data_IF_419459467502
#
_entry.id   IF_419459467502
#
_cell.length_a   1.000
_cell.length_b   1.000
_cell.length_c   1.000
_cell.angle_alpha   90.00
_cell.angle_beta   90.00
_cell.angle_gamma   90.00
#
_symmetry.space_group_name_H-M   'P 1'
#
loop_
_entity.id
_entity.type
_entity.pdbx_description
1 polymer ?
#
# COMPACT_ATOMS: atom_id res chain seq x y z
N UNK A 1 32.54 -53.06 19.56
CA UNK A 1 32.28 -51.49 19.98
C UNK A 1 32.92 -50.45 19.26
N UNK A 2 33.62 -50.45 18.42
CA UNK A 2 33.96 -49.93 17.30
C UNK A 2 33.02 -49.80 15.34
N UNK A 3 32.48 -50.52 15.58
CA UNK A 3 31.72 -50.63 14.46
C UNK A 3 30.42 -49.75 14.34
N UNK A 4 29.63 -49.62 16.22
CA UNK A 4 28.48 -48.62 16.64
C UNK A 4 29.13 -46.82 16.54
N UNK A 5 30.57 -46.81 16.84
CA UNK A 5 31.21 -45.29 17.08
C UNK A 5 31.37 -45.22 15.12
N UNK A 6 32.11 -45.69 14.83
CA UNK A 6 32.05 -45.31 13.34
C UNK A 6 30.98 -44.95 12.56
N UNK A 7 29.72 -46.09 12.84
CA UNK A 7 28.37 -45.68 11.94
C UNK A 7 27.22 -44.66 12.33
N UNK A 8 27.95 -44.03 14.05
CA UNK A 8 27.32 -42.87 14.41
C UNK A 8 28.28 -41.98 14.12
N UNK A 9 29.25 -41.44 13.60
CA UNK A 9 30.06 -40.72 13.47
C UNK A 9 29.47 -40.65 11.57
N UNK A 10 29.56 -41.56 10.92
CA UNK A 10 28.89 -41.57 9.35
C UNK A 10 27.20 -40.78 9.21
N UNK A 11 26.50 -41.32 10.08
CA UNK A 11 25.01 -40.70 10.38
C UNK A 11 25.15 -39.07 10.67
N UNK A 12 26.34 -38.52 11.91
CA UNK A 12 26.48 -37.38 12.17
C UNK A 12 26.85 -36.36 10.95
N UNK A 13 27.89 -37.33 9.82
CA UNK A 13 28.09 -36.50 9.15
C UNK A 13 27.02 -36.10 7.82
N UNK A 14 26.01 -37.38 7.91
CA UNK A 14 25.00 -37.25 6.76
C UNK A 14 24.40 -36.19 7.27
N UNK A 15 23.70 -36.30 8.27
CA UNK A 15 22.85 -35.12 8.81
C UNK A 15 23.41 -33.73 8.64
N UNK A 16 24.62 -33.54 9.17
CA UNK A 16 25.00 -32.22 8.67
C UNK A 16 25.35 -31.51 7.45
N UNK A 17 25.23 -32.50 6.70
CA UNK A 17 25.34 -32.36 5.38
C UNK A 17 23.31 -31.84 4.76
N UNK A 18 22.78 -32.55 5.12
CA UNK A 18 21.20 -32.77 4.99
C UNK A 18 20.88 -30.98 5.35
N UNK A 19 21.42 -30.92 6.44
CA UNK A 19 21.12 -29.91 7.34
C UNK A 19 21.47 -28.35 6.69
N UNK A 20 22.59 -28.56 6.25
CA UNK A 20 23.52 -27.42 5.59
C UNK A 20 22.49 -27.44 4.56
N UNK A 21 22.58 -28.16 3.30
CA UNK A 21 21.66 -27.89 2.33
C UNK A 21 20.65 -27.48 2.39
N UNK A 22 19.30 -28.19 3.50
CA UNK A 22 17.84 -27.71 3.64
C UNK A 22 18.14 -26.07 4.37
N UNK A 23 19.28 -25.48 4.98
CA UNK A 23 19.35 -24.32 5.33
C UNK A 23 19.50 -23.58 4.08
N UNK A 24 20.61 -24.08 3.48
CA UNK A 24 20.82 -22.98 1.92
C UNK A 24 20.01 -22.64 1.03
N UNK A 25 19.03 -23.92 0.71
CA UNK A 25 17.63 -24.22 0.35
C UNK A 25 17.01 -23.10 0.66
N UNK A 26 16.79 -22.98 2.12
CA UNK A 26 15.70 -21.89 2.62
C UNK A 26 16.15 -20.75 2.55
N UNK A 27 17.78 -20.46 2.48
CA UNK A 27 18.33 -18.85 2.15
C UNK A 27 17.71 -18.13 0.54
N UNK A 28 18.05 -19.55 -0.26
CA UNK A 28 17.80 -19.43 -1.46
C UNK A 28 16.69 -18.93 -1.80
N UNK A 29 15.57 -19.62 -1.49
CA UNK A 29 14.10 -19.17 -0.84
C UNK A 29 13.35 -18.02 -0.68
N UNK A 30 14.26 -17.40 0.45
CA UNK A 30 13.80 -16.37 1.21
C UNK A 30 14.51 -15.03 0.73
N UNK A 31 15.33 -15.30 -0.53
CA UNK A 31 16.25 -14.02 -1.03
C UNK A 31 15.52 -13.96 -2.59
N UNK A 32 14.90 -15.02 -2.85
CA UNK A 32 14.23 -15.26 -3.96
C UNK A 32 12.91 -14.43 -3.97
N UNK A 33 12.05 -14.50 -3.10
CA UNK A 33 11.11 -14.17 -2.85
C UNK A 33 11.32 -12.75 -2.09
N UNK A 34 12.33 -11.98 -1.45
CA UNK A 34 12.84 -10.34 -1.54
C UNK A 34 13.47 -10.17 -3.14
N UNK A 35 13.75 -10.61 -3.74
CA UNK A 35 13.64 -9.74 -5.43
C UNK A 35 12.79 -9.97 -6.09
N UNK A 36 11.22 -10.62 -5.99
CA UNK A 36 10.22 -10.28 -6.29
C UNK A 36 9.53 -9.56 -5.78
N UNK A 37 9.82 -9.09 -4.53
CA UNK A 37 9.17 -7.78 -3.72
C UNK A 37 9.58 -6.74 -4.41
N UNK A 38 10.79 -6.82 -4.79
CA UNK A 38 11.32 -5.43 -5.06
C UNK A 38 10.44 -4.89 -6.53
N UNK A 39 10.43 -5.94 -7.14
CA UNK A 39 9.29 -5.44 -8.80
C UNK A 39 8.01 -5.19 -8.24
N UNK A 40 7.28 -3.67 -7.89
CA UNK A 40 6.44 -3.24 -7.48
C UNK A 40 5.34 -3.62 -8.35
N UNK A 41 4.26 -5.15 -7.79
CA UNK A 41 3.81 -5.63 -9.03
C UNK A 41 2.54 -4.74 -8.49
N UNK A 42 1.56 -4.10 -9.41
CA UNK A 42 0.61 -3.85 -8.57
C UNK A 42 -0.39 -4.68 -8.55
N UNK A 43 -1.11 -4.61 -7.14
CA UNK A 43 -1.98 -5.35 -6.69
C UNK A 43 -3.55 -4.86 -6.33
N UNK A 44 -4.62 -5.45 -7.04
CA UNK A 44 -5.72 -5.05 -7.12
C UNK A 44 -7.03 -5.62 -6.60
N UNK A 45 -7.29 -5.56 -5.70
CA UNK A 45 -8.10 -5.81 -4.99
C UNK A 45 -9.79 -5.22 -4.97
N UNK A 46 -10.85 -5.87 -5.16
CA UNK A 46 -12.27 -5.63 -5.41
C UNK A 46 -12.67 -5.71 -3.79
N UNK A 47 -12.50 -4.61 -3.23
CA UNK A 47 -12.95 -4.11 -1.87
C UNK A 47 -14.31 -4.37 -1.50
N UNK A 48 -15.18 -3.82 -2.73
CA UNK A 48 -16.70 -4.21 -2.76
C UNK A 48 -16.72 -5.99 -2.51
N UNK A 49 -16.45 -6.77 -3.28
CA UNK A 49 -16.43 -7.58 -3.22
C UNK A 49 -16.24 -8.21 -1.29
N UNK A 50 -15.32 -8.26 -0.91
CA UNK A 50 -14.86 -8.38 0.09
C UNK A 50 -15.86 -7.76 1.26
N UNK A 51 -16.65 -6.41 1.15
CA UNK A 51 -17.12 -5.88 1.86
C UNK A 51 -18.34 -6.97 2.24
N UNK A 52 -19.24 -7.46 0.59
CA UNK A 52 -20.11 -8.43 0.51
C UNK A 52 -20.35 -9.47 0.62
N UNK A 53 -19.35 -10.14 0.95
CA UNK A 53 -18.50 -11.37 1.30
C UNK A 53 -18.60 -11.23 3.04
N UNK A 54 -17.96 -10.68 3.65
CA UNK A 54 -18.10 -10.02 5.12
C UNK A 54 -19.41 -9.77 5.59
N UNK A 55 -20.06 -8.81 4.39
CA UNK A 55 -21.95 -9.07 4.91
C UNK A 55 -22.74 -10.38 4.76
N UNK A 56 -22.15 -11.13 4.01
CA UNK A 56 -22.71 -12.26 3.90
C UNK A 56 -22.66 -12.99 5.29
N UNK A 57 -21.05 -13.31 5.27
CA UNK A 57 -21.21 -14.18 6.55
C UNK A 57 -21.12 -13.83 8.06
N UNK A 58 -21.22 -12.80 8.07
CA UNK A 58 -21.94 -12.07 8.86
C UNK A 58 -23.53 -12.14 9.51
N UNK A 59 -24.50 -12.05 8.15
CA UNK A 59 -26.09 -12.74 7.81
C UNK A 59 -25.88 -14.35 7.89
N UNK A 60 -25.51 -15.02 7.57
CA UNK A 60 -25.21 -16.52 8.17
C UNK A 60 -25.22 -16.68 9.48
N UNK A 61 -23.73 -16.44 10.18
CA UNK A 61 -23.66 -16.49 11.36
C UNK A 61 -24.97 -16.25 12.37
N UNK A 62 -25.70 -15.80 11.90
CA UNK A 62 -27.23 -15.00 13.06
C UNK A 62 -28.26 -15.45 12.49
N UNK A 63 -28.14 -17.04 11.66
CA UNK A 63 -29.00 -17.63 11.17
C UNK A 63 -29.35 -19.10 11.83
N UNK A 64 -29.90 -19.66 11.94
CA UNK A 64 -29.88 -20.91 12.45
C UNK A 64 -29.53 -22.26 10.82
N UNK A 65 -29.33 -23.31 11.10
CA UNK A 65 -28.76 -24.30 9.98
C UNK A 65 -29.73 -24.47 9.10
N UNK A 66 -31.02 -24.43 9.40
CA UNK A 66 -32.31 -25.07 8.41
C UNK A 66 -32.31 -23.30 7.40
N UNK A 67 -32.31 -22.12 8.08
CA UNK A 67 -32.19 -20.93 7.30
C UNK A 67 -31.15 -20.86 6.97
N UNK A 68 -30.19 -21.23 7.23
CA UNK A 68 -28.94 -20.96 6.11
C UNK A 68 -28.78 -21.78 4.69
N UNK A 69 -29.46 -23.01 5.12
CA UNK A 69 -29.69 -24.08 3.90
C UNK A 69 -30.66 -23.48 2.79
N UNK A 70 -31.41 -23.26 3.25
CA UNK A 70 -32.33 -22.38 2.47
C UNK A 70 -32.49 -20.69 1.75
N UNK A 71 -31.55 -20.11 2.70
CA UNK A 71 -30.94 -18.74 2.50
C UNK A 71 -29.99 -18.86 1.29
N UNK A 72 -28.62 -19.83 1.06
CA UNK A 72 -27.68 -20.55 0.18
C UNK A 72 -28.37 -20.71 -1.37
N UNK A 73 -29.19 -21.91 -0.62
CA UNK A 73 -30.33 -22.38 -2.21
C UNK A 73 -30.58 -21.17 -2.69
N UNK A 74 -31.14 -20.20 -1.81
CA UNK A 74 -32.08 -18.97 -3.11
C UNK A 74 -30.90 -18.16 -3.51
N UNK A 75 -29.75 -17.84 -2.64
CA UNK A 75 -28.93 -16.96 -2.66
C UNK A 75 -27.89 -17.67 -4.73
N UNK A 76 -27.32 -18.61 -4.75
CA UNK A 76 -26.76 -19.50 -5.68
C UNK A 76 -27.88 -19.56 -7.04
N UNK A 77 -29.58 -19.41 -6.63
CA UNK A 77 -30.33 -19.07 -7.71
C UNK A 77 -30.45 -18.19 -8.25
N UNK A 78 -30.28 -16.75 -7.59
CA UNK A 78 -30.50 -15.52 -7.98
C UNK A 78 -28.34 -15.08 -8.47
N UNK A 79 -27.52 -15.81 -7.96
CA UNK A 79 -26.18 -15.20 -8.66
C UNK A 79 -26.20 -16.00 -10.36
N UNK A 80 -26.60 -17.49 -10.33
CA UNK A 80 -26.91 -17.75 -11.68
C UNK A 80 -28.09 -17.08 -12.88
N UNK A 81 -29.18 -16.44 -12.07
CA UNK A 81 -29.78 -16.03 -12.83
C UNK A 81 -29.03 -14.42 -13.31
N UNK A 82 -28.15 -13.74 -12.61
CA UNK A 82 -28.00 -12.65 -12.82
C UNK A 82 -26.60 -12.85 -13.65
N UNK A 83 -25.31 -13.98 -13.70
CA UNK A 83 -24.27 -14.12 -14.56
C UNK A 83 -25.24 -14.55 -16.06
N UNK A 84 -26.60 -15.36 -16.10
CA UNK A 84 -26.92 -15.57 -17.06
C UNK A 84 -27.81 -14.55 -17.63
N UNK A 85 -27.73 -13.44 -17.01
CA UNK A 85 -28.43 -11.99 -18.05
C UNK A 85 -27.18 -11.55 -17.77
N UNK A 86 -26.22 -11.41 -17.36
CA UNK A 86 -24.88 -10.66 -17.62
C UNK A 86 -24.53 -10.96 -19.14
N UNK A 87 -23.98 -12.37 -19.46
CA UNK A 87 -23.72 -12.90 -19.94
C UNK A 87 -24.72 -13.11 -22.00
N UNK A 88 -25.93 -12.78 -21.20
CA UNK A 88 -26.86 -12.67 -22.83
C UNK A 88 -26.56 -10.97 -23.24
N UNK A 89 -26.81 -9.68 -22.05
CA UNK A 89 -26.46 -8.85 -22.07
C UNK A 89 -25.24 -8.47 -23.09
N UNK A 90 -23.95 -9.45 -23.04
CA UNK A 90 -22.72 -8.89 -23.17
C UNK A 90 -22.73 -10.00 -24.54
N UNK A 91 -23.29 -10.60 -25.01
CA UNK A 91 -23.80 -11.30 -26.21
C UNK A 91 -24.55 -10.07 -27.24
N UNK A 92 -25.65 -9.64 -26.31
CA UNK A 92 -26.41 -8.38 -27.17
C UNK A 92 -25.41 -7.48 -27.61
N UNK A 93 -24.06 -6.95 -27.72
CA UNK A 93 -23.38 -6.16 -28.00
C UNK A 93 -23.72 -4.73 -26.53
N UNK A 94 -24.53 -4.76 -25.70
CA UNK A 94 -24.80 -3.71 -24.98
C UNK A 94 -24.01 -3.28 -24.18
N UNK A 95 -23.14 -2.26 -24.15
CA UNK A 95 -22.14 -1.62 -23.36
C UNK A 95 -22.67 -1.39 -22.44
N UNK A 96 -22.25 -2.11 -21.15
CA UNK A 96 -22.92 -1.61 -19.93
C UNK A 96 -22.33 -0.52 -19.29
N UNK A 97 -23.00 0.99 -19.01
CA UNK A 97 -23.20 2.09 -18.39
C UNK A 97 -22.13 1.63 -17.52
N UNK A 98 -20.32 1.82 -17.83
CA UNK A 98 -19.37 1.93 -16.63
C UNK A 98 -20.26 2.55 -15.49
N UNK A 99 -20.46 1.96 -14.26
CA UNK A 99 -20.50 2.61 -12.60
C UNK A 99 -19.25 3.37 -12.91
N UNK A 100 -19.21 4.60 -11.79
CA UNK A 100 -18.47 5.15 -10.89
C UNK A 100 -17.46 3.98 -10.09
N UNK A 101 -16.22 4.44 -10.43
CA UNK A 101 -15.37 3.51 -9.71
C UNK A 101 -14.81 4.74 -8.54
N UNK A 102 -14.83 4.14 -7.57
CA UNK A 102 -14.07 4.34 -6.33
C UNK A 102 -12.49 3.32 -6.57
N UNK A 103 -11.63 4.42 -6.59
CA UNK A 103 -10.25 4.12 -6.65
C UNK A 103 -9.91 4.38 -5.43
N UNK A 104 -9.22 3.35 -4.14
CA UNK A 104 -8.80 3.19 -3.13
C UNK A 104 -7.20 3.04 -2.78
N UNK A 105 -6.34 4.66 -3.08
CA UNK A 105 -5.16 3.85 -2.62
C UNK A 105 -4.22 4.32 -0.96
N UNK A 106 -3.53 3.83 -0.55
CA UNK A 106 -2.70 3.87 0.64
C UNK A 106 -1.40 4.47 0.57
N UNK A 107 -1.36 5.44 1.55
CA UNK A 107 -0.02 5.99 1.68
C UNK A 107 0.35 6.27 3.40
N UNK A 108 1.50 5.27 3.84
CA UNK A 108 1.75 5.54 5.03
C UNK A 108 3.28 5.68 4.91
N UNK A 109 3.05 7.41 5.13
CA UNK A 109 4.25 7.93 5.30
C UNK A 109 5.55 7.90 5.95
N UNK A 110 7.06 7.59 5.45
CA UNK A 110 7.96 7.38 6.61
C UNK A 110 8.66 8.82 6.39
N UNK A 111 9.63 8.98 6.79
CA UNK A 111 10.62 10.07 7.20
C UNK A 111 10.69 10.66 5.43
N UNK A 112 11.68 9.52 5.03
CA UNK A 112 12.23 9.62 3.28
C UNK A 112 11.17 9.81 2.51
N UNK A 113 9.83 9.63 2.99
CA UNK A 113 8.72 9.91 1.89
C UNK A 113 9.26 8.96 0.67
N UNK A 114 9.74 7.03 1.23
CA UNK A 114 10.66 6.43 0.07
C UNK A 114 8.93 5.77 -0.26
N UNK A 115 7.77 5.23 0.07
CA UNK A 115 6.80 5.24 -0.82
C UNK A 115 6.12 5.87 -1.70
N UNK A 116 6.51 7.14 -1.96
CA UNK A 116 6.51 8.10 -2.74
C UNK A 116 6.54 7.19 -4.44
N UNK A 117 7.32 6.18 -4.57
CA UNK A 117 7.63 5.84 -5.48
C UNK A 117 6.55 4.71 -6.21
N UNK A 118 5.91 3.98 -5.30
CA UNK A 118 4.88 2.90 -5.08
C UNK A 118 3.38 4.23 -5.65
N UNK A 119 3.37 5.08 -4.71
CA UNK A 119 2.18 5.88 -4.98
C UNK A 119 2.11 6.51 -6.47
N UNK A 120 3.54 7.07 -6.99
CA UNK A 120 3.65 7.37 -8.37
C UNK A 120 2.68 6.48 -9.43
N UNK A 121 3.41 5.23 -9.30
CA UNK A 121 2.84 3.89 -10.08
C UNK A 121 1.51 3.95 -10.27
N UNK A 122 0.92 3.68 -8.74
CA UNK A 122 -0.50 3.58 -8.29
C UNK A 122 -1.07 4.76 -8.99
N UNK A 123 -0.56 6.27 -8.84
CA UNK A 123 -1.51 6.85 -9.64
C UNK A 123 -1.71 7.11 -11.11
N UNK A 124 0.02 6.81 -11.65
CA UNK A 124 -0.36 6.67 -13.05
C UNK A 124 -1.15 5.42 -13.72
N UNK A 125 -1.30 4.51 -12.88
CA UNK A 125 -2.08 2.93 -13.39
C UNK A 125 -3.63 3.68 -13.60
N UNK A 126 -4.01 4.80 -12.52
CA UNK A 126 -5.52 5.22 -11.93
C UNK A 126 -5.36 6.25 -13.57
N UNK A 127 -5.00 6.87 -13.56
CA UNK A 127 -5.10 7.95 -14.47
C UNK A 127 -4.92 6.96 -16.10
N UNK A 128 -4.69 5.77 -15.66
CA UNK A 128 -4.88 5.29 -17.27
C UNK A 128 -6.03 4.81 -17.94
N UNK A 129 -6.61 4.80 -16.80
CA UNK A 129 -8.20 3.77 -16.84
C UNK A 129 -9.22 4.46 -16.71
N UNK A 130 -9.25 5.75 -15.12
CA UNK A 130 -9.88 6.55 -14.59
C UNK A 130 -10.64 7.53 -15.63
N UNK A 131 -12.17 7.70 -15.14
CA UNK A 131 -13.05 8.81 -16.08
C UNK A 131 -13.18 10.10 -15.15
N UNK A 132 -13.73 11.15 -15.74
CA UNK A 132 -14.14 11.93 -14.71
C UNK A 132 -15.25 12.01 -13.80
N UNK A 133 -16.06 10.80 -14.13
CA UNK A 133 -16.85 10.17 -13.13
C UNK A 133 -16.58 9.27 -12.15
N UNK A 134 -14.62 8.91 -11.82
CA UNK A 134 -14.32 8.68 -11.46
C UNK A 134 -13.88 9.08 -9.91
N UNK A 135 -13.31 8.26 -8.99
CA UNK A 135 -13.02 9.20 -7.45
C UNK A 135 -11.70 8.26 -7.05
N UNK A 136 -11.21 9.24 -6.66
CA UNK A 136 -9.66 8.58 -5.57
C UNK A 136 -10.21 8.86 -4.42
N UNK A 137 -9.42 7.79 -3.64
CA UNK A 137 -9.57 7.99 -2.06
C UNK A 137 -8.26 7.61 -1.40
N UNK A 138 -7.65 8.81 -1.12
CA UNK A 138 -6.03 8.22 -0.50
C UNK A 138 -6.53 8.10 1.02
N UNK A 139 -5.91 7.20 1.50
CA UNK A 139 -6.06 6.80 3.05
C UNK A 139 -4.83 6.79 3.66
N UNK A 140 -4.75 8.29 4.41
CA UNK A 140 -3.33 8.64 4.30
C UNK A 140 -3.11 8.78 5.77
N UNK A 141 -2.00 7.94 6.03
CA UNK A 141 -1.34 8.10 7.55
C UNK A 141 0.23 8.53 7.42
N UNK A 142 0.55 10.01 8.47
CA UNK A 142 1.86 10.38 7.89
C UNK A 142 2.21 11.40 8.98
N UNK A 143 3.20 11.36 9.71
CA UNK A 143 3.65 12.31 10.18
C UNK A 143 4.35 13.67 9.99
N UNK A 144 4.62 13.46 8.57
CA UNK A 144 5.46 14.38 7.83
C UNK A 144 7.00 13.80 8.01
N UNK A 145 7.90 14.48 7.40
CA UNK A 145 9.08 14.05 6.86
C UNK A 145 10.02 15.14 6.21
N UNK A 146 10.95 14.78 5.11
CA UNK A 146 11.84 15.32 4.34
C UNK A 146 11.32 16.23 3.45
N UNK A 147 11.25 17.52 3.02
CA UNK A 147 10.12 18.44 1.90
C UNK A 147 10.29 17.98 0.60
N UNK A 148 11.38 17.73 -0.03
CA UNK A 148 11.86 17.37 -0.93
C UNK A 148 10.65 16.12 -1.55
N UNK A 149 10.70 14.82 -0.21
CA UNK A 149 9.89 13.61 -0.57
C UNK A 149 8.58 13.99 -0.59
N UNK A 150 7.78 14.51 0.40
CA UNK A 150 6.75 15.25 0.71
C UNK A 150 6.25 16.22 -0.47
N UNK A 151 6.99 17.49 -0.97
CA UNK A 151 6.65 17.82 -1.92
C UNK A 151 6.55 17.12 -3.20
N UNK A 152 7.42 16.17 -3.76
CA UNK A 152 6.97 14.88 -4.93
C UNK A 152 6.02 14.31 -4.66
N UNK A 153 5.62 13.74 -3.46
CA UNK A 153 4.00 13.00 -2.78
C UNK A 153 3.12 14.14 -3.38
N UNK A 154 2.92 15.16 -3.19
CA UNK A 154 2.43 16.04 -3.34
C UNK A 154 1.88 16.34 -4.38
N UNK A 155 2.82 16.78 -5.58
CA UNK A 155 3.05 16.53 -6.78
C UNK A 155 2.10 15.66 -7.48
N UNK A 156 2.74 14.81 -7.31
CA UNK A 156 2.03 13.37 -7.95
C UNK A 156 0.48 13.01 -7.60
N UNK A 157 -0.10 13.58 -6.68
CA UNK A 157 -1.69 13.50 -6.22
C UNK A 157 -1.99 14.57 -6.89
N UNK A 158 -1.60 16.21 -7.00
CA UNK A 158 -2.13 16.98 -8.47
C UNK A 158 -2.08 16.32 -9.53
N UNK A 159 -1.67 15.59 -9.98
CA UNK A 159 -1.99 14.63 -11.44
C UNK A 159 -3.10 14.50 -11.25
N UNK A 160 -3.84 13.80 -10.28
CA UNK A 160 -5.01 13.02 -10.44
C UNK A 160 -5.77 14.45 -10.76
N UNK A 161 -5.81 16.06 -9.93
CA UNK A 161 -6.77 17.03 -10.42
C UNK A 161 -6.68 17.01 -11.45
N UNK A 162 -5.26 17.42 -11.83
CA UNK A 162 -5.16 17.95 -13.28
C UNK A 162 -5.85 16.72 -14.38
N UNK A 163 -5.86 15.68 -14.55
CA UNK A 163 -6.56 14.63 -14.69
C UNK A 163 -8.22 14.61 -15.12
N UNK A 164 -8.41 15.82 -14.04
CA UNK A 164 -10.05 15.94 -13.74
C UNK A 164 -10.86 14.95 -12.86
N UNK A 165 -9.86 13.92 -12.07
CA UNK A 165 -10.07 12.98 -10.82
C UNK A 165 -10.44 13.66 -9.73
N UNK A 166 -11.10 13.64 -9.12
CA UNK A 166 -11.90 14.43 -7.93
C UNK A 166 -11.19 13.06 -6.56
N UNK A 167 -10.18 13.94 -6.11
CA UNK A 167 -9.72 13.58 -4.64
C UNK A 167 -10.09 13.82 -3.56
N UNK A 168 -10.46 12.75 -2.90
CA UNK A 168 -10.72 12.58 -1.20
C UNK A 168 -9.65 11.71 -0.61
N UNK A 169 -9.10 12.81 0.43
CA UNK A 169 -8.33 12.11 1.67
C UNK A 169 -8.89 12.20 2.94
N UNK A 170 -8.43 11.05 2.97
CA UNK A 170 -9.20 10.36 4.46
C UNK A 170 -7.86 10.15 5.34
N UNK A 171 -7.94 10.47 6.62
CA UNK A 171 -6.85 10.89 7.72
C UNK A 171 -7.91 10.38 9.16
N UNK A 172 -7.23 8.67 9.25
CA UNK A 172 -7.77 8.22 10.38
C UNK A 172 -6.92 8.71 12.20
N UNK A 173 -5.70 8.76 11.53
CA UNK A 173 -4.81 8.86 12.93
C UNK A 173 -3.76 10.61 12.80
N UNK A 174 -3.02 10.59 11.26
CA UNK A 174 -2.34 11.40 11.75
C UNK A 174 -2.04 11.81 10.12
N UNK A 175 -2.32 13.45 9.53
CA UNK A 175 -1.56 13.76 8.49
C UNK A 175 -1.07 15.19 8.85
N UNK A 176 0.30 15.33 9.26
CA UNK A 176 1.16 16.20 9.97
C UNK A 176 1.97 16.66 8.80
N UNK A 177 2.57 18.20 8.97
CA UNK A 177 3.88 18.55 8.05
C UNK A 177 3.93 17.93 6.45
N UNK A 178 4.44 17.83 6.00
CA UNK A 178 4.88 17.12 4.88
C UNK A 178 3.58 16.34 4.36
N UNK A 179 2.67 15.15 5.38
CA UNK A 179 1.51 14.56 5.07
C UNK A 179 0.42 15.34 5.14
N UNK A 180 0.28 16.68 5.91
CA UNK A 180 -0.80 17.44 5.76
C UNK A 180 -0.18 18.52 4.17
N UNK A 181 0.89 18.71 3.98
CA UNK A 181 1.13 19.36 2.20
C UNK A 181 0.71 18.39 1.29
N UNK A 182 0.04 16.74 1.61
CA UNK A 182 -0.11 16.47 0.95
C UNK A 182 -1.87 16.20 0.58
N UNK A 183 -2.15 16.38 2.33
CA UNK A 183 -3.69 16.37 2.46
C UNK A 183 -4.17 17.46 1.68
N UNK A 184 -3.86 18.86 2.01
CA UNK A 184 -4.25 19.92 1.18
C UNK A 184 -4.08 20.22 -0.19
N UNK A 185 -3.53 19.23 -1.21
CA UNK A 185 -3.51 19.25 -2.57
C UNK A 185 -5.48 18.32 -2.96
N UNK A 186 -5.72 17.29 -2.13
CA UNK A 186 -7.21 16.86 -2.29
C UNK A 186 -8.35 18.17 -2.54
N UNK A 187 -9.59 17.57 -2.70
CA UNK A 187 -10.47 18.27 -3.08
C UNK A 187 -11.22 18.59 -1.98
N UNK A 188 -11.33 17.29 -0.78
CA UNK A 188 -12.19 17.12 -0.19
C UNK A 188 -10.71 16.19 1.11
N UNK A 189 -10.82 16.97 2.40
CA UNK A 189 -10.37 16.17 3.54
C UNK A 189 -11.35 15.34 4.24
N UNK A 190 -11.50 14.38 4.76
CA UNK A 190 -12.46 13.61 5.88
C UNK A 190 -11.22 13.07 6.83
N UNK A 191 -11.43 13.71 8.12
CA UNK A 191 -10.73 13.41 9.08
C UNK A 191 -11.62 12.58 10.55
N UNK A 192 -10.92 11.28 10.85
CA UNK A 192 -11.62 11.00 12.25
C UNK A 192 -11.50 12.21 13.12
N UNK A 193 -12.15 11.92 13.91
CA UNK A 193 -12.32 12.92 15.60
C UNK A 193 -11.53 13.94 16.32
N UNK A 194 -10.28 12.63 16.15
CA UNK A 194 -9.05 12.56 16.94
C UNK A 194 -8.02 12.70 16.34
N UNK A 195 -8.37 12.65 14.95
CA UNK A 195 -6.60 12.92 13.93
C UNK A 195 -6.36 14.12 14.04
N UNK A 196 -4.63 14.09 14.07
CA UNK A 196 -3.88 14.82 14.47
C UNK A 196 -3.57 15.78 12.53
N UNK A 197 -4.09 16.56 12.25
CA UNK A 197 -3.79 17.39 11.19
C UNK A 197 -3.28 18.70 11.42
N UNK A 198 -2.11 19.17 10.00
CA UNK A 198 -1.76 20.26 10.05
C UNK A 198 -0.40 20.49 10.83
N UNK A 199 0.32 20.69 11.81
CA UNK A 199 1.46 21.01 12.15
C UNK A 199 2.65 21.71 10.79
N UNK A 200 1.93 22.81 10.11
CA UNK A 200 2.49 23.24 9.85
C UNK A 200 3.72 24.02 9.34
N UNK A 201 4.94 24.23 9.09
CA UNK A 201 6.41 24.59 9.38
C UNK A 201 7.45 23.59 8.98
N UNK A 202 8.68 24.23 8.69
CA UNK A 202 10.16 23.73 8.79
C UNK A 202 10.57 23.79 9.57
N UNK A 203 11.32 22.92 9.86
CA UNK A 203 12.88 23.41 10.83
C UNK A 203 14.13 22.65 9.87
N UNK A 204 15.24 23.39 10.38
CA UNK A 204 16.31 23.58 9.92
C UNK A 204 16.85 23.66 10.79
N UNK A 205 18.24 22.45 11.21
CA UNK A 205 19.02 22.28 12.42
C UNK A 205 20.61 22.38 12.04
N UNK A 206 21.03 23.37 12.04
CA UNK A 206 22.34 23.65 11.73
C UNK A 206 23.46 23.91 12.70
N UNK A 207 24.26 23.17 12.40
CA UNK A 207 24.91 23.50 14.13
C UNK A 207 26.10 24.48 13.38
N UNK A 208 26.70 25.54 14.26
CA UNK A 208 27.57 26.28 14.21
C UNK A 208 28.84 25.85 14.76
N UNK A 209 30.15 25.76 13.92
CA UNK A 209 31.34 24.86 14.49
C UNK A 209 32.10 26.19 14.17
N UNK A 210 31.78 27.19 14.35
CA UNK A 210 32.87 28.66 14.08
C UNK A 210 33.94 28.77 15.04
N UNK A 211 32.99 28.76 16.63
CA UNK A 211 34.02 29.05 17.92
C UNK A 211 34.96 27.65 17.88
N UNK A 212 34.50 26.42 17.75
CA UNK A 212 35.64 25.14 17.53
C UNK A 212 36.52 25.20 16.63
N UNK A 213 36.31 25.75 15.50
CA UNK A 213 37.49 25.65 14.50
C UNK A 213 37.89 27.10 14.61
N UNK A 214 37.53 28.03 15.20
CA UNK A 214 38.84 29.34 16.14
C UNK A 214 39.84 28.61 16.95
N UNK A 215 39.38 27.86 18.17
CA UNK A 215 39.91 27.39 19.36
C UNK A 215 40.62 26.95 18.60
N UNK A 216 40.87 25.77 17.86
CA UNK A 216 41.65 24.78 16.95
C UNK A 216 42.91 25.15 15.81
N UNK A 217 42.57 26.88 15.82
CA UNK A 217 43.43 27.26 14.84
C UNK A 217 43.44 26.65 13.12
N UNK A 218 41.96 26.45 13.20
CA UNK A 218 41.41 25.77 11.84
C UNK A 218 40.55 26.78 11.11
N UNK A 219 41.25 27.45 9.94
CA UNK A 219 40.49 28.27 8.79
C UNK A 219 39.94 27.36 7.42
N UNK A 220 38.37 28.40 7.33
CA UNK A 220 38.15 27.67 6.24
C UNK A 220 37.77 28.70 5.04
N UNK A 221 38.31 28.03 4.30
CA UNK A 221 38.58 29.36 2.76
C UNK A 221 37.61 28.36 2.13
N UNK A 222 36.76 29.12 1.41
CA UNK A 222 35.46 29.84 0.22
C UNK A 222 36.31 29.90 -1.28
N UNK A 223 36.76 28.34 -1.87
CA UNK A 223 36.72 28.72 -3.50
C UNK A 223 35.43 28.55 -4.18
N UNK A 224 35.37 30.06 -4.80
CA UNK A 224 34.02 29.84 -5.77
C UNK A 224 34.70 29.75 -7.36
N UNK A 225 34.25 29.52 -8.23
CA UNK A 225 34.56 29.34 -9.73
C UNK A 225 33.62 30.42 -10.47
#
# INVERSE_FOLDING_TARGET
MEFISVYGLFLAKVATVVIAIAALALLAVSLGQRKNRQKGELQLTDLGEQYRDMQRDMRLARMGDAEQKAWNKQFKKQTKADDKLKKQRAKAGAVEATKPCLYVLDFKGSMDAHEVTSLREEISAVLAVATPQDEVLLRLESPGGVVHGYGLASSQLARLRTGGIRLTVAVDKVAASGGYMMACVADRIVAAPFAIIGSIGVVAQIPNFHRLLKKNDIDVELHTA
#
